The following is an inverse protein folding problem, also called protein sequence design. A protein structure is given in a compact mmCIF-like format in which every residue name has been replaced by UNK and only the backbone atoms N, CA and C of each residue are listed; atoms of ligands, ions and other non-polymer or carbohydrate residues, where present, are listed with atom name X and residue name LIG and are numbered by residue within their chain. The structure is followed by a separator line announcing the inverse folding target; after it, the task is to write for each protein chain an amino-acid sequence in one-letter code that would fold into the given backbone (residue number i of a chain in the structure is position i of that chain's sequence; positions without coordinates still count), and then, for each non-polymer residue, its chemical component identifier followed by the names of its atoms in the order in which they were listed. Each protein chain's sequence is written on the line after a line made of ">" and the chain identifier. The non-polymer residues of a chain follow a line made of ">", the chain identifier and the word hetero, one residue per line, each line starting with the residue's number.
data_IF_146397119137
#
_entry.id   IF_146397119137
#
_cell.length_a   1.000
_cell.length_b   1.000
_cell.length_c   1.000
_cell.angle_alpha   90.00
_cell.angle_beta   90.00
_cell.angle_gamma   90.00
#
_symmetry.space_group_name_H-M   'P 1'
#
loop_
_entity.id
_entity.type
_entity.pdbx_description
1 polymer ?
#
# COMPACT_ATOMS: atom_id res chain seq x y z
N UNK A 1 -16.21 24.40 -15.56
CA UNK A 1 -15.76 23.16 -14.13
C UNK A 1 -14.76 22.14 -15.20
N UNK A 2 -13.47 21.83 -14.01
CA UNK A 2 -12.49 21.18 -14.58
C UNK A 2 -12.97 19.98 -14.25
N UNK A 3 -13.10 18.83 -15.43
CA UNK A 3 -13.19 17.76 -15.58
C UNK A 3 -12.00 17.13 -14.67
N UNK A 4 -12.20 16.23 -13.24
CA UNK A 4 -10.89 16.02 -12.51
C UNK A 4 -10.99 14.26 -12.47
N UNK A 5 -11.25 13.83 -13.69
CA UNK A 5 -11.53 12.15 -13.98
C UNK A 5 -10.23 11.55 -14.03
N UNK A 6 -9.31 12.19 -14.51
CA UNK A 6 -7.93 11.54 -14.23
C UNK A 6 -7.38 11.16 -12.94
N UNK A 7 -7.47 12.51 -12.03
CA UNK A 7 -7.12 12.23 -10.66
C UNK A 7 -7.81 11.32 -10.10
N UNK A 8 -9.13 11.32 -10.17
CA UNK A 8 -9.83 10.05 -9.65
C UNK A 8 -9.80 9.23 -9.76
N UNK A 9 -9.19 8.35 -11.01
CA UNK A 9 -9.31 7.17 -12.16
C UNK A 9 -7.68 6.70 -11.19
N UNK A 10 -6.89 7.64 -11.13
CA UNK A 10 -5.68 7.12 -10.72
C UNK A 10 -5.79 7.04 -8.92
N UNK A 11 -6.37 7.85 -8.48
CA UNK A 11 -6.48 7.67 -6.52
C UNK A 11 -7.40 6.63 -6.93
N UNK A 12 -8.38 6.21 -6.71
CA UNK A 12 -9.00 5.26 -7.20
C UNK A 12 -8.24 3.31 -7.70
N UNK A 13 -7.65 3.42 -8.47
CA UNK A 13 -6.23 2.55 -8.86
C UNK A 13 -5.86 2.15 -7.27
N UNK A 14 -4.55 2.98 -7.08
CA UNK A 14 -4.01 3.34 -5.98
C UNK A 14 -4.83 2.39 -4.98
N UNK A 15 -6.10 3.23 -4.61
CA UNK A 15 -6.68 2.48 -3.48
C UNK A 15 -7.11 0.96 -3.38
N UNK A 16 -7.28 0.55 -4.55
CA UNK A 16 -7.90 -0.87 -5.33
C UNK A 16 -6.23 -1.59 -5.11
N UNK A 17 -5.29 -1.14 -5.48
CA UNK A 17 -3.76 -1.58 -5.50
C UNK A 17 -3.61 -1.90 -3.76
N UNK A 18 -3.61 -0.65 -2.67
CA UNK A 18 -2.69 -0.63 -1.60
C UNK A 18 -3.82 -1.42 -0.52
N UNK A 19 -5.49 -1.45 -0.73
CA UNK A 19 -6.50 -2.44 -0.38
C UNK A 19 -5.65 -4.13 -0.95
N UNK A 20 -5.45 -4.23 -1.96
CA UNK A 20 -4.85 -5.69 -1.89
C UNK A 20 -3.63 -6.07 -1.30
N UNK A 21 -2.59 -4.81 -1.52
CA UNK A 21 -1.29 -5.47 -0.57
C UNK A 21 -1.71 -5.50 0.99
N UNK A 22 -2.76 -4.81 1.34
CA UNK A 22 -3.36 -5.28 2.57
C UNK A 22 -3.93 -6.74 3.15
N UNK A 23 -4.64 -6.82 1.81
CA UNK A 23 -5.03 -8.31 1.95
C UNK A 23 -4.14 -9.12 1.88
N UNK A 24 -3.18 -9.03 1.03
CA UNK A 24 -1.89 -9.89 0.95
C UNK A 24 -1.28 -9.98 2.63
N UNK A 25 -1.07 -8.73 3.27
CA UNK A 25 -0.76 -9.05 4.35
C UNK A 25 -1.46 -9.96 5.42
N UNK A 26 -2.54 -9.92 5.46
CA UNK A 26 -3.19 -10.65 6.27
C UNK A 26 -3.24 -11.98 5.87
N UNK A 27 -3.33 -11.98 4.33
CA UNK A 27 -3.18 -13.85 4.40
C UNK A 27 -1.82 -14.25 5.00
N UNK A 28 -0.82 -13.40 4.59
CA UNK A 28 0.55 -14.09 5.29
C UNK A 28 0.42 -13.75 6.42
N UNK A 29 -0.42 -13.08 7.41
CA UNK A 29 -0.38 -13.57 9.28
C UNK A 29 -0.98 -14.46 9.18
N UNK A 30 -2.20 -14.46 8.69
CA UNK A 30 -3.02 -15.95 8.84
C UNK A 30 -2.19 -17.07 8.57
N UNK A 31 -1.71 -17.02 7.90
CA UNK A 31 -0.65 -18.48 7.59
C UNK A 31 0.20 -18.65 8.15
N UNK A 32 1.04 -17.32 9.08
CA UNK A 32 1.60 -17.32 10.34
C UNK A 32 1.44 -18.10 11.15
N UNK A 33 0.35 -17.34 11.59
CA UNK A 33 -0.44 -17.72 12.82
C UNK A 33 -1.08 -18.90 13.01
N UNK A 34 -1.21 -19.49 11.71
CA UNK A 34 -1.99 -20.99 11.90
C UNK A 34 -1.15 -22.11 12.39
N UNK A 35 -1.59 -22.84 13.45
CA UNK A 35 -0.87 -24.40 13.76
C UNK A 35 -0.30 -25.13 12.73
N UNK A 36 -1.41 -25.23 12.03
CA UNK A 36 -1.20 -26.23 10.68
C UNK A 36 -0.34 -26.10 9.99
N UNK A 37 -0.35 -24.61 9.73
CA UNK A 37 0.78 -23.97 8.53
C UNK A 37 2.28 -24.17 9.22
N UNK A 38 2.12 -23.93 10.53
CA UNK A 38 3.55 -24.18 11.45
C UNK A 38 3.94 -25.47 11.71
N UNK A 39 3.04 -26.25 11.57
CA UNK A 39 3.30 -27.56 11.87
C UNK A 39 3.36 -27.78 10.44
N UNK A 40 2.99 -27.69 9.46
CA UNK A 40 4.01 -28.14 8.25
C UNK A 40 5.04 -27.66 7.61
N UNK A 41 5.72 -26.28 8.11
CA UNK A 41 6.74 -25.83 7.94
C UNK A 41 7.81 -26.57 8.79
N UNK A 42 7.71 -26.52 9.92
CA UNK A 42 8.50 -27.47 10.47
C UNK A 42 8.95 -29.47 10.28
N UNK A 43 7.72 -29.78 9.98
CA UNK A 43 8.25 -30.94 9.27
C UNK A 43 8.60 -30.97 7.95
N UNK A 44 8.36 -29.91 7.13
CA UNK A 44 8.96 -29.73 5.80
C UNK A 44 10.53 -29.87 6.16
N UNK A 45 11.01 -28.34 7.33
CA UNK A 45 11.80 -28.63 7.46
C UNK A 45 13.17 -29.26 8.51
N UNK A 46 12.60 -30.09 9.22
CA UNK A 46 13.26 -31.53 9.59
C UNK A 46 13.50 -32.55 8.59
N UNK A 47 12.41 -32.68 7.77
CA UNK A 47 12.96 -33.74 6.51
C UNK A 47 13.96 -32.89 4.84
N UNK A 48 13.85 -31.69 5.24
CA UNK A 48 15.18 -31.11 4.04
C UNK A 48 16.60 -31.65 4.86
N UNK A 49 17.44 -32.42 3.78
CA UNK A 49 18.57 -32.64 4.54
C UNK A 49 19.65 -31.36 3.85
N UNK A 50 19.40 -30.16 3.12
CA UNK A 50 20.12 -29.08 3.08
C UNK A 50 19.84 -28.20 4.23
N UNK A 51 19.15 -27.95 4.96
CA UNK A 51 18.54 -27.15 5.94
C UNK A 51 19.61 -27.68 7.20
N UNK A 52 19.40 -29.12 7.12
CA UNK A 52 20.33 -29.73 8.37
C UNK A 52 22.03 -29.37 7.99
N UNK A 53 22.05 -29.82 6.72
CA UNK A 53 23.64 -29.33 6.57
C UNK A 53 23.92 -28.08 6.33
N UNK A 54 23.02 -26.84 6.50
CA UNK A 54 23.23 -25.54 6.33
C UNK A 54 24.00 -25.22 7.86
N UNK A 55 23.11 -25.93 8.95
CA UNK A 55 23.71 -25.62 10.39
C UNK A 55 22.51 -24.48 10.65
N UNK A 56 21.39 -24.42 10.00
CA UNK A 56 20.27 -23.60 10.78
C UNK A 56 19.69 -24.12 11.74
N UNK A 57 20.25 -23.17 12.62
CA UNK A 57 19.27 -23.49 14.54
C UNK A 57 18.14 -23.60 14.64
N UNK A 58 17.56 -23.78 15.49
CA UNK A 58 15.39 -23.73 16.00
C UNK A 58 15.27 -22.22 16.14
N UNK A 59 16.37 -21.58 16.44
CA UNK A 59 16.45 -20.47 17.03
C UNK A 59 16.68 -19.18 15.80
N UNK A 60 17.90 -19.66 14.53
CA UNK A 60 17.61 -18.97 13.31
C UNK A 60 15.98 -19.24 12.75
N UNK A 61 15.44 -20.08 12.77
CA UNK A 61 14.34 -20.28 12.04
C UNK A 61 12.93 -19.33 12.78
N UNK A 62 12.73 -19.23 14.54
CA UNK A 62 11.73 -18.24 14.77
C UNK A 62 12.12 -17.00 14.89
N UNK A 63 13.18 -16.66 14.27
CA UNK A 63 13.62 -15.06 14.02
C UNK A 63 13.16 -15.14 12.11
N UNK A 64 13.23 -15.71 11.59
CA UNK A 64 13.09 -16.26 10.22
C UNK A 64 10.96 -15.88 10.43
N UNK A 65 10.65 -16.84 10.77
CA UNK A 65 9.19 -16.68 10.82
C UNK A 65 8.35 -15.24 12.18
N UNK A 66 9.33 -15.01 12.74
CA UNK A 66 8.84 -13.57 13.67
C UNK A 66 8.88 -12.39 12.84
N UNK A 67 10.23 -12.10 11.76
CA UNK A 67 10.70 -11.18 10.59
C UNK A 67 9.17 -11.32 9.81
N UNK A 68 8.83 -12.44 9.29
CA UNK A 68 7.93 -12.35 8.24
C UNK A 68 6.48 -12.41 9.16
N UNK A 69 6.46 -12.98 10.05
CA UNK A 69 4.96 -11.88 10.35
C UNK A 69 5.14 -10.31 11.04
N UNK A 70 6.05 -9.56 11.49
CA UNK A 70 6.66 -8.45 11.75
C UNK A 70 6.16 -7.61 10.16
N UNK A 71 6.63 -8.32 9.06
CA UNK A 71 6.83 -7.92 7.85
C UNK A 71 5.05 -7.70 7.13
N UNK A 72 4.44 -8.67 7.29
CA UNK A 72 2.89 -8.98 7.13
C UNK A 72 2.07 -7.92 7.87
N UNK A 73 2.25 -7.97 9.19
CA UNK A 73 1.54 -7.00 9.78
C UNK A 73 2.06 -5.38 9.56
N UNK A 74 3.44 -4.77 9.46
CA UNK A 74 3.69 -3.48 8.80
C UNK A 74 2.92 -3.80 7.42
N UNK A 75 2.89 -4.66 6.72
CA UNK A 75 2.10 -4.29 4.82
C UNK A 75 0.96 -3.60 5.56
N UNK A 76 -0.11 -4.54 6.48
CA UNK A 76 -1.18 -4.42 6.67
C UNK A 76 -1.47 -2.92 6.70
N UNK A 77 -0.84 -2.51 7.94
CA UNK A 77 -0.99 -1.10 8.51
C UNK A 77 -0.60 -0.20 7.62
N UNK A 78 0.32 -0.08 6.85
CA UNK A 78 0.80 0.79 5.30
C UNK A 78 -0.55 0.90 4.40
N UNK A 79 -0.97 -0.13 4.67
CA UNK A 79 -1.78 -0.61 3.43
C UNK A 79 -3.33 -0.56 3.63
N UNK A 80 -3.71 -0.06 5.05
CA UNK A 80 -5.01 0.94 5.41
C UNK A 80 -4.83 2.40 5.75
N UNK A 81 -3.44 2.57 5.98
CA UNK A 81 -3.28 3.83 5.95
C UNK A 81 -3.32 4.49 4.80
N UNK A 82 -2.35 4.44 3.64
CA UNK A 82 -2.80 4.45 2.25
C UNK A 82 -4.08 4.73 1.55
N UNK A 83 -4.51 3.48 1.71
CA UNK A 83 -6.40 3.63 1.34
C UNK A 83 -7.36 4.60 1.80
N UNK A 84 -6.99 5.05 3.49
CA UNK A 84 -8.13 5.68 4.01
C UNK A 84 -7.09 6.95 3.39
N UNK A 85 -5.85 7.54 3.42
CA UNK A 85 -5.56 8.73 2.79
C UNK A 85 -6.09 9.01 1.30
N UNK A 86 -5.68 8.16 0.67
CA UNK A 86 -6.18 7.90 -0.95
C UNK A 86 -7.92 8.10 -1.19
N UNK A 87 -8.64 7.40 -0.07
CA UNK A 87 -10.20 7.80 -0.27
C UNK A 87 -10.23 9.47 0.55
N UNK A 88 -10.39 9.85 1.37
CA UNK A 88 -10.20 11.33 1.73
C UNK A 88 -9.97 12.04 0.30
N UNK A 89 -8.55 11.75 0.00
CA UNK A 89 -8.08 12.63 -1.55
C UNK A 89 -8.40 12.26 -2.94
N UNK A 90 -9.63 11.55 -2.58
CA UNK A 90 -10.90 11.31 -3.73
C UNK A 90 -11.92 11.72 -3.87
N UNK A 91 -12.05 11.72 -2.28
CA UNK A 91 -13.78 12.41 -1.76
C UNK A 91 -13.49 13.94 -2.31
N UNK A 92 -12.04 14.60 -2.05
CA UNK A 92 -12.10 16.02 -1.32
C UNK A 92 -11.48 16.98 -3.12
N UNK A 93 -11.30 15.64 -4.33
CA UNK A 93 -10.90 16.31 -5.39
C UNK A 93 -12.56 16.51 -6.34
N UNK A 94 -13.64 15.08 -5.81
CA UNK A 94 -14.48 15.30 -6.41
C UNK A 94 -15.49 16.56 -6.43
N UNK A 95 -15.92 16.81 -8.06
CA UNK A 95 -16.57 18.20 -7.78
C UNK A 95 -15.77 19.48 -7.61
N UNK A 96 -14.27 18.76 -7.83
CA UNK A 96 -13.11 20.10 -7.75
C UNK A 96 -13.67 20.94 -6.53
N UNK A 97 -13.90 20.86 -5.08
CA UNK A 97 -13.97 21.01 -3.95
C UNK A 97 -12.66 22.00 -3.31
N UNK A 98 -11.59 20.62 -3.03
CA UNK A 98 -11.09 20.97 -2.45
C UNK A 98 -9.36 20.49 -3.12
N UNK A 99 -9.10 21.24 -4.35
CA UNK A 99 -7.76 20.40 -4.73
C UNK A 99 -6.55 20.29 -4.64
N UNK A 100 -6.70 21.34 -3.81
CA UNK A 100 -4.91 21.31 -2.67
C UNK A 100 -5.25 20.55 -1.64
N UNK A 101 -6.25 20.09 -1.50
CA UNK A 101 -6.10 19.56 0.19
C UNK A 101 -6.03 17.39 -0.54
N UNK A 102 -6.56 17.89 -1.74
CA UNK A 102 -6.55 16.12 -2.79
C UNK A 102 -4.86 16.30 -2.64
N UNK A 103 -4.26 17.23 -3.76
CA UNK A 103 -3.10 16.92 -4.05
C UNK A 103 -2.33 16.25 -2.42
N UNK A 104 -2.51 17.17 -1.53
CA UNK A 104 -1.75 16.70 -0.30
C UNK A 104 -2.11 15.18 -0.08
N UNK A 105 -2.77 14.87 0.38
CA UNK A 105 -3.42 13.35 0.49
C UNK A 105 -2.82 13.07 -0.58
N UNK A 106 -2.89 13.13 -1.82
CA UNK A 106 -2.42 11.87 -2.30
C UNK A 106 -1.21 12.00 -2.00
N UNK A 107 0.11 12.89 -2.32
CA UNK A 107 1.20 12.79 -1.94
C UNK A 107 1.50 12.23 -0.51
N UNK A 108 1.26 12.00 0.38
CA UNK A 108 0.88 11.78 1.82
C UNK A 108 0.60 10.31 1.98
N UNK A 109 0.00 9.65 0.97
CA UNK A 109 -0.47 8.76 0.47
C UNK A 109 0.92 7.37 -0.02
N UNK A 110 1.34 8.42 -1.29
CA UNK A 110 2.14 8.08 -1.74
C UNK A 110 3.55 7.96 -0.96
N UNK A 111 3.88 8.63 -0.38
CA UNK A 111 4.80 8.74 0.73
C UNK A 111 4.94 7.14 1.62
N UNK A 112 3.69 7.41 2.33
CA UNK A 112 3.59 6.11 3.15
C UNK A 112 3.87 5.14 2.28
N UNK A 113 2.88 4.59 1.33
CA UNK A 113 3.18 3.35 0.58
C UNK A 113 4.57 3.07 -0.56
N UNK A 114 4.18 3.83 -0.99
CA UNK A 114 5.85 4.30 -1.32
C UNK A 114 6.92 3.86 -1.40
N UNK A 115 7.56 4.97 -0.18
CA UNK A 115 8.83 4.82 0.72
C UNK A 115 8.51 3.39 1.58
N UNK A 116 7.25 3.36 2.32
CA UNK A 116 7.04 2.60 3.13
C UNK A 116 7.63 1.65 3.23
N UNK A 117 7.22 0.74 1.82
CA UNK A 117 7.17 -1.00 1.64
C UNK A 117 8.49 -1.24 1.04
N UNK A 118 9.43 0.02 0.84
CA UNK A 118 10.84 -0.59 0.20
C UNK A 118 10.75 -1.22 -1.32
N UNK A 119 10.08 -0.81 -2.17
CA UNK A 119 9.71 -1.01 -3.40
C UNK A 119 8.25 -1.79 -4.05
N UNK A 120 7.72 -2.79 -3.28
CA UNK A 120 6.70 -3.36 -3.19
C UNK A 120 5.26 -2.66 -3.57
N UNK A 121 5.49 -1.50 -2.74
CA UNK A 121 4.22 -0.28 -2.51
C UNK A 121 4.61 0.91 -4.01
N UNK A 122 5.76 0.63 -4.75
CA UNK A 122 6.03 1.58 -5.71
C UNK A 122 4.57 1.93 -6.48
N UNK A 123 3.82 0.91 -7.41
CA UNK A 123 2.82 0.93 -8.42
C UNK A 123 1.75 1.84 -7.76
N UNK A 124 1.46 1.13 -6.52
CA UNK A 124 0.32 2.57 -5.68
C UNK A 124 1.10 4.08 -5.51
N UNK A 125 2.29 3.65 -4.96
CA UNK A 125 2.69 5.04 -4.51
C UNK A 125 2.88 5.90 -5.66
N UNK A 126 3.53 5.72 -6.85
CA UNK A 126 3.61 6.45 -8.13
C UNK A 126 2.39 7.02 -8.71
N UNK A 127 1.13 6.05 -8.48
CA UNK A 127 -0.15 6.49 -9.05
C UNK A 127 -0.79 7.63 -8.25
N UNK A 128 -0.60 7.53 -6.80
CA UNK A 128 -0.82 8.38 -5.50
C UNK A 128 -0.16 9.62 -6.29
N UNK A 129 0.96 9.78 -6.23
CA UNK A 129 2.31 10.82 -6.35
C UNK A 129 1.29 11.61 -7.77
N UNK A 130 1.26 10.89 -8.64
CA UNK A 130 0.85 11.42 -9.87
C UNK A 130 -0.18 12.27 -10.29
N UNK A 131 -1.39 11.45 -9.49
CA UNK A 131 -2.84 11.97 -8.71
C UNK A 131 -2.99 13.36 -8.14
N UNK A 132 -1.67 13.28 -7.28
CA UNK A 132 -1.44 14.45 -5.99
C UNK A 132 -0.73 15.77 -6.62
N UNK A 133 0.23 15.65 -8.04
CA UNK A 133 0.90 16.54 -8.79
C UNK A 133 -0.25 17.13 -9.61
N UNK A 134 -0.86 16.62 -10.11
CA UNK A 134 -2.22 16.46 -11.24
C UNK A 134 -3.16 17.57 -10.63
N UNK A 135 -3.60 17.04 -9.44
CA UNK A 135 -4.42 18.27 -8.02
C UNK A 135 -4.16 19.35 -8.22
N UNK A 136 -2.60 19.46 -8.10
CA UNK A 136 -1.85 21.13 -7.70
C UNK A 136 -1.83 21.54 -9.31
N UNK A 137 -1.67 21.28 -10.05
CA UNK A 137 -0.84 21.69 -11.39
C UNK A 137 -2.33 21.98 -12.18
N UNK A 138 -3.66 21.55 -12.12
CA UNK A 138 -5.10 22.01 -12.99
C UNK A 138 -5.48 22.65 -12.12
N UNK A 139 -5.51 23.63 -12.62
CA UNK A 139 -6.58 25.05 -12.57
C UNK A 139 -7.91 25.43 -13.10
N UNK A 140 -8.71 25.79 -12.53
CA UNK A 140 -9.94 26.29 -13.28
C UNK A 140 -9.45 27.06 -14.03
N UNK A 141 -10.04 26.53 -15.38
CA UNK A 141 -10.45 28.14 -16.46
C UNK A 141 -11.21 29.14 -15.93
N UNK A 142 -11.20 30.15 -15.83
CA UNK A 142 -11.46 31.57 -15.76
C UNK A 142 -12.29 31.87 -16.99
N UNK A 143 -13.88 31.74 -16.52
CA UNK A 143 -14.90 31.77 -17.29
C UNK A 143 -14.51 33.63 -17.66
N UNK A 144 -14.04 33.72 -18.45
CA UNK A 144 -13.34 35.10 -19.18
C UNK A 144 -14.93 35.95 -18.98
N UNK A 145 -15.62 37.12 -18.15
CA UNK A 145 -16.86 37.54 -18.53
C UNK A 145 -16.50 38.52 -19.56
N UNK A 146 -17.13 38.33 -20.48
CA UNK A 146 -17.07 39.19 -21.36
C UNK A 146 -18.15 40.31 -21.14
N UNK A 147 -17.64 41.78 -20.74
CA UNK A 147 -18.86 42.78 -20.32
C UNK A 147 -19.43 43.20 -21.39
#
# INVERSE_FOLDING_TARGET
>A
MVKRTGEVIMGVIGIVLSALFSIIGIVLNMGMNSPEVMSQIEEGMESDPNLQESGMTAGDMSAIMETAESMGSYLVILGIIASILGIIAVMTIVKNKKPVLSGIMFILAALVVGLGTIGFGFIPGLLFLIAGIMAFVRKPKRTETVY
#
